data_IF_171492110186
#
_entry.id   IF_171492110186
#
_cell.length_a   1.000
_cell.length_b   1.000
_cell.length_c   1.000
_cell.angle_alpha   90.00
_cell.angle_beta   90.00
_cell.angle_gamma   90.00
#
_symmetry.space_group_name_H-M   'P 1'
#
loop_
_entity.id
_entity.type
_entity.pdbx_description
1 polymer ?
#
# COMPACT_ATOMS: atom_id res chain seq x y z
N UNK A 1 2.78 -9.44 10.67
CA UNK A 1 2.38 -8.88 9.37
C UNK A 1 2.21 -7.65 9.59
N UNK A 2 2.49 -6.32 9.39
CA UNK A 2 2.36 -5.13 9.21
C UNK A 2 1.84 -4.33 8.54
N UNK A 3 0.86 -3.20 9.04
CA UNK A 3 -0.07 -2.68 9.01
C UNK A 3 -0.13 -1.88 7.05
N UNK A 4 1.08 -1.84 7.04
CA UNK A 4 1.30 -1.02 5.36
C UNK A 4 1.41 -1.76 4.40
N UNK A 5 1.56 -3.27 4.78
CA UNK A 5 1.88 -4.19 3.23
C UNK A 5 -0.16 -4.44 3.09
N UNK A 6 -0.81 -4.54 4.37
CA UNK A 6 -1.90 -5.03 4.46
C UNK A 6 -3.01 -3.96 3.25
N UNK A 7 -2.90 -2.40 4.08
CA UNK A 7 -3.67 -1.28 3.49
C UNK A 7 -2.91 -1.28 1.84
N UNK A 8 -2.00 -1.45 1.95
CA UNK A 8 -1.35 -1.59 0.80
C UNK A 8 -2.49 -2.47 -0.41
N UNK A 9 -2.26 -3.99 -0.04
CA UNK A 9 -2.78 -4.48 -0.94
C UNK A 9 -4.11 -4.50 -1.02
N UNK A 10 -4.77 -3.88 0.01
CA UNK A 10 -6.64 -3.69 0.57
C UNK A 10 -6.43 -2.24 -1.02
N UNK A 11 -6.31 -1.48 -0.63
CA UNK A 11 -6.05 -0.29 -1.36
C UNK A 11 -5.99 -0.86 -3.04
N UNK A 12 -5.18 -1.33 -3.62
CA UNK A 12 -4.66 -1.79 -4.88
C UNK A 12 -5.58 -2.83 -5.35
N UNK A 13 -6.65 -3.84 -4.33
CA UNK A 13 -7.61 -4.43 -4.80
C UNK A 13 -8.89 -3.93 -5.05
N UNK A 14 -8.97 -2.61 -4.12
CA UNK A 14 -10.09 -1.68 -4.12
C UNK A 14 -10.74 -1.00 -5.39
N UNK A 15 -9.32 -0.11 -5.78
CA UNK A 15 -9.41 0.70 -6.98
C UNK A 15 -8.84 -0.05 -8.30
N UNK A 16 -8.99 -1.73 -8.37
CA UNK A 16 -8.04 -2.06 -9.23
C UNK A 16 -6.88 -1.59 -9.94
N UNK A 17 -6.06 -1.02 -9.15
CA UNK A 17 -4.67 -0.98 -9.42
C UNK A 17 -3.67 -2.01 -9.24
N UNK A 18 -3.04 -2.30 -10.81
CA UNK A 18 -1.93 -3.48 -10.59
C UNK A 18 -0.67 -2.89 -10.32
N UNK A 19 0.15 -3.80 -9.36
CA UNK A 19 1.68 -3.44 -8.50
C UNK A 19 2.48 -3.43 -9.07
N UNK A 20 2.35 -3.33 -11.15
CA UNK A 20 3.68 -3.07 -11.64
C UNK A 20 2.99 -1.33 -12.01
N UNK A 21 1.43 -1.35 -12.23
CA UNK A 21 1.52 0.55 -12.28
C UNK A 21 1.98 1.58 -11.29
N UNK A 22 1.47 0.80 -9.92
CA UNK A 22 2.50 1.48 -8.66
C UNK A 22 4.04 1.45 -8.56
N UNK A 23 4.55 0.35 -9.24
CA UNK A 23 5.90 0.21 -9.31
C UNK A 23 6.80 1.78 -9.91
N UNK A 24 6.13 1.53 -11.50
CA UNK A 24 6.17 2.37 -12.07
C UNK A 24 5.92 3.81 -11.94
N UNK A 25 4.67 4.00 -11.33
CA UNK A 25 4.85 5.62 -10.62
C UNK A 25 5.21 6.00 -10.07
N UNK A 26 6.38 5.26 -8.98
CA UNK A 26 7.00 5.30 -7.85
C UNK A 26 8.52 5.30 -8.41
N UNK A 27 8.60 4.93 -9.42
CA UNK A 27 10.02 4.64 -10.55
C UNK A 27 10.54 3.83 -9.16
N UNK A 28 10.27 2.43 -8.91
CA UNK A 28 11.02 1.30 -7.91
C UNK A 28 10.47 0.17 -8.39
N UNK A 29 11.24 -1.00 -8.30
CA UNK A 29 11.22 -2.30 -8.60
C UNK A 29 10.02 -3.31 -8.70
N UNK A 30 9.32 -3.65 -9.85
CA UNK A 30 7.92 -4.31 -9.25
C UNK A 30 8.62 -5.52 -8.08
N UNK A 31 9.41 -6.11 -8.07
CA UNK A 31 10.23 -6.94 -6.93
C UNK A 31 9.59 -6.38 -5.43
N UNK A 32 9.85 -4.97 -5.13
CA UNK A 32 9.59 -4.42 -4.35
C UNK A 32 8.29 -4.69 -3.44
N UNK A 33 7.34 -3.69 -5.10
CA UNK A 33 5.60 -3.77 -4.63
C UNK A 33 4.85 -5.40 -3.97
N UNK A 34 5.78 -6.29 -5.24
CA UNK A 34 5.17 -7.24 -4.84
C UNK A 34 6.09 -7.92 -3.51
N UNK A 35 7.10 -7.59 -2.49
CA UNK A 35 7.17 -8.14 -1.03
C UNK A 35 6.18 -7.78 -0.40
N UNK A 36 5.99 -6.08 -0.33
CA UNK A 36 5.18 -5.36 0.39
C UNK A 36 3.60 -6.05 0.14
N UNK A 37 2.73 -6.15 -0.67
CA UNK A 37 1.92 -6.64 -1.26
C UNK A 37 1.79 -8.23 -0.68
N UNK A 38 2.52 -8.96 -0.84
CA UNK A 38 1.95 -10.55 -0.29
C UNK A 38 2.85 -10.48 1.30
N UNK A 39 3.20 -9.62 1.86
CA UNK A 39 3.30 -9.49 3.13
C UNK A 39 4.71 -10.04 3.69
N UNK A 40 6.00 -10.23 2.75
CA UNK A 40 7.15 -10.66 2.97
C UNK A 40 8.26 -10.08 3.57
N UNK A 41 7.81 -8.60 3.03
CA UNK A 41 8.47 -7.33 3.95
C UNK A 41 7.38 -6.52 4.15
N UNK A 42 7.33 -5.75 5.02
CA UNK A 42 6.85 -4.27 5.43
C UNK A 42 7.61 -3.13 4.48
N UNK A 43 7.01 -1.95 4.37
CA UNK A 43 7.59 -0.87 3.32
C UNK A 43 7.91 0.05 4.71
N UNK A 44 9.43 0.57 4.69
CA UNK A 44 9.24 1.14 6.25
C UNK A 44 8.96 2.88 5.77
N UNK A 45 9.38 3.83 6.85
CA UNK A 45 8.59 4.81 6.91
C UNK A 45 8.45 5.63 5.65
N UNK A 46 9.74 5.78 4.96
CA UNK A 46 10.13 6.69 3.71
C UNK A 46 9.08 6.42 2.53
N UNK A 47 8.74 4.86 2.89
CA UNK A 47 8.28 4.20 1.06
C UNK A 47 7.04 4.23 1.17
N UNK A 48 6.52 4.40 2.99
CA UNK A 48 4.64 4.53 3.16
C UNK A 48 4.51 5.80 2.50
N UNK A 49 5.17 7.34 2.41
CA UNK A 49 5.15 8.27 1.94
C UNK A 49 5.30 8.27 0.45
N UNK A 50 6.26 7.45 0.20
CA UNK A 50 6.15 7.29 -1.31
C UNK A 50 5.36 6.52 -1.88
N UNK A 51 4.43 5.74 -1.13
CA UNK A 51 3.39 5.27 -2.12
C UNK A 51 2.28 5.51 -2.10
N UNK A 52 1.69 6.67 -0.63
CA UNK A 52 1.05 7.48 -0.49
C UNK A 52 1.10 8.64 -1.90
N UNK A 53 2.40 8.65 -2.14
CA UNK A 53 2.36 10.04 -3.00
C UNK A 53 2.35 9.46 -4.42
N UNK A 54 2.65 8.19 -4.91
CA UNK A 54 2.35 7.72 -5.95
C UNK A 54 0.93 7.21 -6.18
N UNK A 55 0.42 6.62 -4.96
CA UNK A 55 -1.30 6.32 -5.64
C UNK A 55 -2.08 7.94 -5.44
N UNK A 56 -1.77 8.95 -5.11
CA UNK A 56 -1.80 9.98 -5.57
C UNK A 56 -2.26 10.60 -6.79
N UNK A 57 -1.21 10.18 -7.76
CA UNK A 57 -1.03 10.56 -9.02
C UNK A 57 -1.88 9.79 -9.61
N UNK A 58 -1.86 8.23 -9.55
CA UNK A 58 -2.55 7.35 -9.78
C UNK A 58 -4.68 7.33 -9.92
N UNK A 59 -4.89 7.56 -8.48
CA UNK A 59 -5.98 7.37 -8.34
C UNK A 59 -6.27 8.39 -6.68
N UNK A 60 -6.33 10.16 -6.09
CA UNK A 60 -6.01 10.30 -5.34
C UNK A 60 -7.16 10.02 -4.09
N UNK A 61 -8.16 9.05 -4.21
CA UNK A 61 -8.91 8.46 -3.07
C UNK A 61 -8.10 7.20 -3.08
N UNK A 62 -7.42 6.35 -3.56
CA UNK A 62 -6.55 5.71 -3.06
C UNK A 62 -5.59 6.00 -2.05
N UNK A 63 -4.82 7.00 -2.32
CA UNK A 63 -4.28 7.39 -1.36
C UNK A 63 -4.86 8.04 0.13
N UNK A 64 -5.64 8.66 -0.16
CA UNK A 64 -7.04 8.76 0.85
C UNK A 64 -7.09 7.52 2.04
N UNK A 65 -7.61 6.26 0.96
CA UNK A 65 -8.05 5.43 1.35
C UNK A 65 -6.83 4.59 1.84
N UNK A 66 -5.67 4.52 1.51
CA UNK A 66 -4.01 4.09 1.85
C UNK A 66 -3.67 4.58 3.29
N UNK A 67 -3.99 6.08 3.27
CA UNK A 67 -3.35 6.31 4.92
C UNK A 67 -4.92 6.35 5.91
N UNK A 68 -5.84 6.02 5.67
CA UNK A 68 -6.75 5.70 6.42
C UNK A 68 -6.63 4.68 6.86
N UNK A 69 -7.16 3.26 5.98
CA UNK A 69 -5.90 1.90 6.46
C UNK A 69 -5.44 1.76 7.14
N UNK A 70 -3.80 2.52 6.78
CA UNK A 70 -2.67 2.66 7.13
C UNK A 70 -2.83 3.09 8.98
N UNK A 71 -3.50 4.09 8.73
CA UNK A 71 -3.62 4.87 10.59
C UNK A 71 -4.64 4.37 11.67
N UNK A 72 -6.34 3.51 10.55
CA UNK A 72 -6.84 3.73 11.33
C UNK A 72 -7.68 1.92 11.32
N UNK A 73 -7.88 1.24 10.42
CA UNK A 73 -8.60 0.22 9.95
C UNK A 73 -8.00 -0.71 9.63
N UNK A 74 -6.71 -1.48 10.03
CA UNK A 74 -5.83 -2.15 9.47
C UNK A 74 -6.18 -3.53 10.38
N UNK A 75 -7.44 -4.10 10.25
CA UNK A 75 -7.67 -5.33 11.31
C UNK A 75 -6.72 -5.53 12.47
N UNK A 76 -6.96 -4.89 13.31
CA UNK A 76 -6.97 -5.65 14.64
C UNK A 76 -7.45 -6.63 14.58
N UNK A 77 -7.88 -7.87 14.03
CA UNK A 77 -7.79 -9.32 14.42
C UNK A 77 -6.99 -9.91 15.78
N UNK A 78 -7.25 -9.42 16.94
CA UNK A 78 -7.11 -10.23 18.04
C UNK A 78 -8.50 -10.00 18.69
N UNK A 79 -8.86 -11.63 18.71
CA UNK A 79 -10.07 -12.12 19.40
C UNK A 79 -9.53 -12.07 20.95
N UNK A 80 -10.74 -11.70 21.60
CA UNK A 80 -10.67 -11.31 23.01
C UNK A 80 -11.02 -12.82 23.95
#
# INVERSE_FOLDING_TARGET
MGKAGKALKQVLEIYGISQNKLAVTMGTGRSNVHRWVNEIMDPVADAVLEIRDALKKINPAAAEEFIRLYLGDGDDDEPA
#
